data_IF_126687341881
#
_entry.id   IF_126687341881
#
_cell.length_a   1.000
_cell.length_b   1.000
_cell.length_c   1.000
_cell.angle_alpha   90.00
_cell.angle_beta   90.00
_cell.angle_gamma   90.00
#
_symmetry.space_group_name_H-M   'P 1'
#
loop_
_entity.id
_entity.type
_entity.pdbx_description
1 polymer ?
#
# COMPACT_ATOMS: atom_id res chain seq x y z
N UNK A 1 -16.08 -12.32 7.67
CA UNK A 1 -15.59 -12.00 6.23
C UNK A 1 -14.10 -12.56 6.91
N UNK A 2 -13.00 -13.17 5.96
CA UNK A 2 -11.64 -13.75 6.31
C UNK A 2 -10.55 -12.46 6.13
N UNK A 3 -9.73 -12.51 6.44
CA UNK A 3 -9.02 -11.09 6.11
C UNK A 3 -8.24 -11.33 4.77
N UNK A 4 -8.48 -12.50 4.01
CA UNK A 4 -7.61 -12.58 2.34
C UNK A 4 -9.23 -11.88 1.38
N UNK A 5 -10.21 -12.41 1.69
CA UNK A 5 -11.78 -11.74 1.41
C UNK A 5 -11.53 -10.36 1.49
N UNK A 6 -11.53 -9.68 2.98
CA UNK A 6 -11.51 -8.54 3.17
C UNK A 6 -10.64 -7.59 2.60
N UNK A 7 -9.27 -8.04 1.91
CA UNK A 7 -8.14 -7.37 1.04
C UNK A 7 -8.65 -7.57 -0.67
N UNK A 8 -8.92 -8.61 -0.57
CA UNK A 8 -9.39 -8.90 -2.40
C UNK A 8 -11.22 -7.42 -2.46
N UNK A 9 -12.09 -7.59 -1.60
CA UNK A 9 -12.99 -6.71 -1.81
C UNK A 9 -12.03 -4.82 -1.37
N UNK A 10 -11.28 -5.10 -0.48
CA UNK A 10 -10.74 -3.74 -0.56
C UNK A 10 -10.11 -3.13 -1.34
N UNK A 11 -9.09 -4.15 -2.18
CA UNK A 11 -8.44 -3.40 -3.32
C UNK A 11 -9.42 -3.06 -4.35
N UNK A 12 -10.86 -3.47 -4.79
CA UNK A 12 -11.75 -3.11 -5.39
C UNK A 12 -11.99 -2.09 -5.35
N UNK A 13 -12.32 -1.63 -4.35
CA UNK A 13 -12.46 -0.33 -3.73
C UNK A 13 -11.56 0.82 -3.92
N UNK A 14 -10.41 0.53 -4.27
CA UNK A 14 -9.04 1.30 -4.30
C UNK A 14 -9.33 1.52 -6.42
N UNK A 15 -9.73 0.37 -7.26
CA UNK A 15 -9.85 0.55 -8.43
C UNK A 15 -11.04 1.82 -8.83
N UNK A 16 -12.39 1.77 -7.77
CA UNK A 16 -13.51 2.36 -7.83
C UNK A 16 -13.34 3.71 -7.71
N UNK A 17 -11.85 4.35 -6.58
CA UNK A 17 -11.90 5.74 -5.93
C UNK A 17 -11.73 6.68 -7.45
N UNK A 18 -12.38 7.60 -7.60
CA UNK A 18 -12.55 8.62 -8.71
C UNK A 18 -11.31 9.25 -8.60
N UNK A 19 -10.86 10.26 -9.40
CA UNK A 19 -9.85 10.99 -9.49
C UNK A 19 -9.85 12.39 -7.80
N UNK A 20 -11.10 12.64 -7.91
CA UNK A 20 -11.53 13.43 -6.52
C UNK A 20 -11.55 12.88 -5.22
N UNK A 21 -11.82 11.40 -4.82
CA UNK A 21 -11.30 10.68 -3.52
C UNK A 21 -10.14 11.21 -3.26
N UNK A 22 -10.73 11.60 -1.97
CA UNK A 22 -9.90 11.85 -1.27
C UNK A 22 -9.80 10.24 0.23
N UNK A 23 -8.71 10.62 1.51
CA UNK A 23 -8.28 9.55 1.97
C UNK A 23 -9.90 8.96 2.78
N UNK A 24 -10.30 10.29 3.18
CA UNK A 24 -11.72 9.94 4.25
C UNK A 24 -12.36 9.28 3.75
N UNK A 25 -12.80 9.37 2.32
CA UNK A 25 -13.54 8.62 0.88
C UNK A 25 -13.52 6.95 1.19
N UNK A 26 -12.09 7.01 0.66
CA UNK A 26 -11.36 5.79 0.83
C UNK A 26 -11.49 4.94 2.29
N UNK A 27 -11.44 5.50 3.07
CA UNK A 27 -11.38 4.61 4.61
C UNK A 27 -12.68 4.72 5.19
N UNK A 28 -14.28 5.70 4.97
CA UNK A 28 -15.37 5.20 4.59
C UNK A 28 -16.00 4.48 3.73
N UNK A 29 -15.39 3.77 2.37
CA UNK A 29 -16.17 2.80 1.82
C UNK A 29 -15.12 1.62 2.66
N UNK A 30 -13.73 1.53 2.46
CA UNK A 30 -13.79 0.42 3.51
C UNK A 30 -14.40 -0.65 4.93
N UNK A 31 -15.15 0.90 5.38
CA UNK A 31 -15.89 0.36 6.60
C UNK A 31 -17.01 0.12 6.21
N UNK A 32 -17.71 0.27 5.27
CA UNK A 32 -18.86 -0.10 4.46
C UNK A 32 -18.69 -1.83 4.01
N UNK A 33 -17.56 -2.23 3.91
CA UNK A 33 -17.22 -3.23 3.91
C UNK A 33 -17.37 -3.94 4.51
N UNK A 34 -17.16 -3.88 5.97
CA UNK A 34 -17.22 -4.61 7.10
C UNK A 34 -16.36 -4.24 7.40
N UNK A 35 -14.87 -3.57 7.34
CA UNK A 35 -14.36 -3.32 8.47
C UNK A 35 -14.26 -2.51 9.93
N UNK A 36 -13.43 -2.81 10.53
CA UNK A 36 -13.41 -1.79 11.74
C UNK A 36 -12.82 -0.76 11.00
N UNK A 37 -12.61 0.67 11.92
CA UNK A 37 -11.96 1.83 11.23
C UNK A 37 -10.77 1.57 11.38
N UNK A 38 -10.19 0.74 12.26
CA UNK A 38 -8.90 0.12 12.79
C UNK A 38 -8.21 -0.57 11.66
N UNK A 39 -9.69 -1.79 11.09
CA UNK A 39 -8.70 -2.41 9.99
C UNK A 39 -8.81 -1.43 8.28
N UNK A 40 -10.18 -0.70 8.69
CA UNK A 40 -10.05 0.44 7.38
C UNK A 40 -8.62 1.02 7.33
N UNK A 41 -8.02 2.15 8.47
CA UNK A 41 -6.77 2.10 8.24
C UNK A 41 -5.69 1.40 8.31
N UNK A 42 -5.61 0.12 8.31
CA UNK A 42 -4.70 -0.94 7.89
C UNK A 42 -4.70 -1.54 6.54
N UNK A 43 -5.57 -1.31 5.86
CA UNK A 43 -6.24 -1.56 4.98
C UNK A 43 -5.47 -0.51 3.61
N UNK A 44 -5.88 0.80 4.28
CA UNK A 44 -5.09 1.76 3.68
C UNK A 44 -3.63 2.06 3.26
N UNK A 45 -3.46 1.69 4.70
CA UNK A 45 -1.38 1.66 4.36
C UNK A 45 -0.97 0.61 3.83
N UNK A 46 -1.02 -0.73 3.80
CA UNK A 46 -1.22 -1.87 3.41
C UNK A 46 -1.20 -2.13 2.31
N UNK A 47 -2.57 -2.29 1.69
CA UNK A 47 -2.55 -2.32 0.36
C UNK A 47 -1.91 -1.13 -0.76
N UNK A 48 -1.78 -0.19 -0.62
CA UNK A 48 -0.95 0.09 -1.87
C UNK A 48 0.24 0.37 -1.74
N UNK A 49 0.98 -0.06 -0.57
CA UNK A 49 2.43 -0.37 -0.51
C UNK A 49 2.53 -1.50 -1.30
N UNK A 50 1.88 -2.58 -0.84
CA UNK A 50 2.02 -3.90 -1.29
C UNK A 50 2.21 -3.61 -2.96
N UNK A 51 1.17 -2.88 -3.45
CA UNK A 51 0.99 -2.88 -4.93
C UNK A 51 2.30 -1.99 -5.29
N UNK A 52 2.71 -0.80 -4.82
CA UNK A 52 3.92 -0.31 -4.83
C UNK A 52 4.94 -1.21 -5.27
N UNK A 53 5.10 -1.42 -3.87
CA UNK A 53 6.22 -2.82 -4.26
C UNK A 53 6.63 -3.71 -5.58
N UNK A 54 5.38 -4.32 -5.67
CA UNK A 54 4.65 -5.29 -6.77
C UNK A 54 5.34 -4.79 -8.21
N UNK A 55 4.72 -3.17 -8.13
CA UNK A 55 5.12 -2.66 -8.97
C UNK A 55 6.55 -1.94 -10.03
N UNK A 56 6.70 -1.67 -9.12
CA UNK A 56 8.32 -1.17 -9.17
C UNK A 56 9.55 -1.84 -8.90
N UNK A 57 9.94 -3.25 -8.27
CA UNK A 57 10.54 -3.62 -7.96
C UNK A 57 11.08 -4.33 -9.14
N UNK A 58 10.56 -4.83 -9.87
CA UNK A 58 11.05 -4.89 -11.30
C UNK A 58 11.69 -4.00 -12.35
N UNK A 59 11.93 -3.08 -12.26
CA UNK A 59 11.99 -1.40 -12.31
C UNK A 59 13.87 -1.24 -11.27
N UNK A 60 13.72 -2.38 -10.83
CA UNK A 60 15.41 -1.81 -9.93
C UNK A 60 15.23 -1.18 -8.76
N UNK A 61 13.34 -0.64 -8.41
CA UNK A 61 13.35 -0.35 -6.94
C UNK A 61 13.60 -1.04 -5.94
N UNK A 62 14.44 -0.56 -5.01
CA UNK A 62 14.35 -1.93 -3.16
C UNK A 62 14.07 -1.15 -2.20
N UNK A 63 13.05 -1.84 -1.71
CA UNK A 63 12.26 -1.80 -0.18
C UNK A 63 12.46 -2.61 0.65
N UNK A 64 12.87 -1.54 1.72
CA UNK A 64 13.31 -2.59 3.13
C UNK A 64 11.72 -3.89 3.44
N UNK A 65 12.69 -4.74 4.07
CA UNK A 65 11.32 -5.83 4.51
C UNK A 65 11.10 -5.49 5.98
N UNK A 66 10.69 -4.12 6.31
CA UNK A 66 10.47 -3.75 7.80
C UNK A 66 9.65 -2.72 7.60
N UNK A 67 9.09 -2.27 8.44
CA UNK A 67 8.40 -0.67 8.63
C UNK A 67 8.38 -0.29 10.14
N UNK A 68 8.19 1.48 10.23
CA UNK A 68 8.08 1.54 11.37
C UNK A 68 6.71 2.14 11.99
N UNK A 69 6.29 1.41 13.13
CA UNK A 69 5.31 2.09 13.63
C UNK A 69 5.10 3.06 14.63
N UNK A 70 4.90 3.90 14.30
CA UNK A 70 4.93 5.09 14.99
C UNK A 70 3.26 4.82 16.03
N UNK A 71 3.47 5.02 17.41
CA UNK A 71 2.61 4.89 18.53
C UNK A 71 2.07 6.38 18.72
N UNK A 72 0.80 6.48 19.37
CA UNK A 72 0.46 7.91 20.17
C UNK A 72 1.61 8.88 21.12
N UNK A 73 2.64 7.90 21.22
CA UNK A 73 3.56 8.42 22.61
C UNK A 73 4.92 8.59 22.33
N UNK A 74 4.71 8.61 20.64
CA UNK A 74 5.86 8.82 19.78
C UNK A 74 6.83 7.75 19.96
N UNK A 75 6.28 6.18 20.82
CA UNK A 75 7.69 5.45 20.43
C UNK A 75 7.19 5.14 19.26
N UNK A 76 8.39 4.16 18.75
CA UNK A 76 8.48 3.82 17.61
C UNK A 76 8.79 2.36 17.70
N UNK A 77 7.99 1.31 16.73
CA UNK A 77 8.25 -0.11 17.02
C UNK A 77 8.58 -0.54 15.78
N UNK A 78 10.19 -1.39 15.28
CA UNK A 78 10.27 -2.06 13.65
C UNK A 78 9.36 -3.12 14.39
N UNK A 79 8.96 -3.23 13.04
CA UNK A 79 7.83 -4.52 12.64
C UNK A 79 8.42 -5.18 11.26
N UNK A 80 8.24 -6.37 10.49
CA UNK A 80 8.52 -6.72 9.37
C UNK A 80 7.49 -6.89 8.87
N UNK A 81 7.44 -6.75 7.54
CA UNK A 81 6.47 -6.32 6.65
C UNK A 81 5.71 -7.85 6.61
N UNK A 82 6.71 -8.75 6.32
CA UNK A 82 6.23 -9.96 6.28
C UNK A 82 5.59 -10.75 7.56
N UNK A 83 5.67 -10.20 8.55
CA UNK A 83 4.58 -10.61 9.85
C UNK A 83 3.22 -9.99 9.82
N UNK A 84 2.74 -8.95 8.38
CA UNK A 84 1.73 -8.37 8.63
C UNK A 84 0.33 -9.16 7.50
N UNK A 85 -0.51 -9.42 8.49
CA UNK A 85 -1.77 -10.16 7.46
C UNK A 85 -1.93 -9.32 6.49
N UNK A 86 -2.53 -8.06 6.56
CA UNK A 86 -2.90 -7.19 5.20
C UNK A 86 -2.35 -7.14 4.38
N UNK A 87 -0.67 -7.05 4.40
CA UNK A 87 0.31 -6.78 3.71
C UNK A 87 0.85 -7.98 2.62
N UNK A 88 0.87 -9.15 3.67
CA UNK A 88 0.88 -10.10 2.84
C UNK A 88 -0.41 -10.62 1.95
N UNK A 89 -1.45 -10.45 2.14
CA UNK A 89 -2.33 -10.28 1.59
C UNK A 89 -2.81 -9.67 0.11
N UNK A 90 -2.52 -9.07 0.45
CA UNK A 90 -2.26 -7.39 -0.66
C UNK A 90 -1.21 -7.55 -1.87
N UNK A 91 0.32 -8.67 -1.46
CA UNK A 91 1.09 -8.76 -1.96
C UNK A 91 0.73 -9.82 -3.46
N UNK A 92 0.12 -11.09 -2.40
CA UNK A 92 -0.88 -11.96 -3.20
C UNK A 92 -2.05 -11.32 -4.19
N UNK A 93 -2.20 -10.65 -3.99
CA UNK A 93 -3.40 -9.14 -4.87
C UNK A 93 -2.75 -8.87 -5.79
N UNK A 94 -1.77 -8.29 -5.63
CA UNK A 94 -1.01 -7.22 -6.86
C UNK A 94 -0.17 -8.51 -7.98
N UNK A 95 0.52 -9.62 -7.54
CA UNK A 95 1.36 -10.41 -7.79
C UNK A 95 0.18 -11.18 -9.21
N UNK A 96 -1.03 -11.67 -8.32
CA UNK A 96 -2.52 -12.11 -8.90
C UNK A 96 -2.35 -11.42 -10.34
N UNK A 97 -2.77 -10.12 -9.92
CA UNK A 97 -3.38 -9.15 -11.28
C UNK A 97 -1.96 -8.79 -11.95
N UNK A 98 -1.19 -8.29 -11.72
CA UNK A 98 0.15 -8.44 -12.32
C UNK A 98 0.33 -9.26 -13.54
N UNK A 99 -0.24 -10.73 -13.10
CA UNK A 99 0.22 -12.02 -14.12
C UNK A 99 -0.86 -12.05 -15.13
N UNK A 100 -1.74 -11.44 -14.61
CA UNK A 100 -3.21 -11.57 -15.80
C UNK A 100 -3.25 -10.38 -16.35
N UNK A 101 -2.44 -9.24 -16.75
CA UNK A 101 -2.58 -7.69 -17.19
C UNK A 101 -1.73 -8.10 -18.42
N UNK A 102 -2.01 -7.38 -19.47
CA UNK A 102 -1.13 -7.10 -20.71
C UNK A 102 -0.12 -6.21 -20.19
N UNK A 103 -0.28 -4.99 -19.94
CA UNK A 103 -0.26 -4.01 -19.23
C UNK A 103 0.49 -4.09 -17.45
N UNK A 104 1.40 -4.61 -17.25
CA UNK A 104 1.61 -5.19 -15.56
C UNK A 104 1.66 -3.63 -14.81
N UNK A 105 2.15 -2.72 -15.33
CA UNK A 105 1.96 -1.47 -14.37
C UNK A 105 1.16 -0.59 -14.22
N UNK A 106 0.25 -0.27 -15.78
CA UNK A 106 -1.38 0.73 -15.91
C UNK A 106 -2.06 -0.59 -15.08
N UNK A 107 -2.36 -1.72 -14.81
CA UNK A 107 -2.85 -2.60 -14.05
C UNK A 107 -2.74 -2.45 -12.49
N UNK A 108 -1.92 -1.98 -12.02
CA UNK A 108 -1.86 -1.55 -10.82
C UNK A 108 -1.72 -0.26 -9.78
N UNK A 109 -2.21 0.56 -11.27
CA UNK A 109 -1.80 1.98 -11.26
C UNK A 109 -3.11 2.25 -10.23
N UNK A 110 -4.07 2.17 -10.35
CA UNK A 110 -4.98 2.99 -9.43
C UNK A 110 -5.15 2.73 -8.12
N UNK A 111 -4.21 0.94 -7.55
CA UNK A 111 -4.13 1.15 -6.32
C UNK A 111 -2.62 1.81 -5.32
N UNK A 112 -1.68 1.71 -6.43
CA UNK A 112 -0.13 2.20 -5.91
C UNK A 112 0.11 3.46 -6.01
N UNK A 113 -1.09 4.46 -6.51
CA UNK A 113 -1.43 5.79 -6.38
C UNK A 113 -1.68 6.36 -5.03
N UNK A 114 -2.23 5.62 -4.12
CA UNK A 114 -2.36 5.75 -2.75
C UNK A 114 -1.30 5.68 -1.83
N UNK A 115 -0.29 4.96 -2.45
CA UNK A 115 1.22 4.84 -1.49
C UNK A 115 2.20 5.89 -1.17
N UNK A 116 2.41 6.13 0.01
CA UNK A 116 3.96 6.54 0.08
C UNK A 116 5.00 6.41 -0.72
N UNK A 117 4.98 5.19 -1.19
CA UNK A 117 6.02 5.01 -1.89
C UNK A 117 6.23 5.25 -3.23
N UNK A 118 5.17 5.74 -3.81
CA UNK A 118 4.81 6.13 -4.94
C UNK A 118 5.07 7.10 -5.11
N UNK A 119 4.71 8.25 -4.29
CA UNK A 119 5.09 9.13 -3.96
C UNK A 119 6.35 10.10 -3.71
N UNK A 120 7.10 8.89 -2.87
CA UNK A 120 8.50 9.17 -2.72
C UNK A 120 9.17 9.20 -4.13
N UNK A 121 8.78 7.79 -4.99
CA UNK A 121 9.63 7.50 -6.17
C UNK A 121 9.39 8.90 -7.27
N UNK A 122 8.12 9.29 -7.44
CA UNK A 122 7.68 10.26 -7.99
C UNK A 122 8.94 11.48 -7.91
N UNK A 123 9.12 11.54 -6.76
CA UNK A 123 10.16 12.54 -6.61
C UNK A 123 11.59 12.08 -7.08
N UNK A 124 11.89 10.99 -6.98
CA UNK A 124 13.35 10.41 -7.59
C UNK A 124 13.19 10.62 -8.87
N UNK A 125 12.31 10.17 -9.71
CA UNK A 125 11.84 9.99 -11.04
C UNK A 125 12.83 10.88 -11.83
N UNK A 126 12.72 12.62 -11.66
CA UNK A 126 13.24 13.05 -11.91
C UNK A 126 14.94 13.34 -12.02
N UNK A 127 15.84 12.48 -11.42
CA UNK A 127 17.10 11.87 -11.19
C UNK A 127 17.72 11.50 -13.19
N UNK A 128 19.05 11.77 -13.49
CA UNK A 128 19.31 11.83 -14.28
C UNK A 128 19.49 9.83 -15.00
N UNK A 129 19.92 9.45 -13.38
CA UNK A 129 19.62 7.49 -13.10
C UNK A 129 19.01 6.84 -13.17
N UNK A 130 17.50 7.47 -13.43
CA UNK A 130 16.33 6.61 -13.56
C UNK A 130 16.12 5.73 -12.31
N UNK A 131 15.55 5.03 -12.17
CA UNK A 131 15.19 4.36 -11.14
C UNK A 131 15.81 3.48 -10.63
N UNK A 132 16.58 2.47 -11.05
CA UNK A 132 17.77 2.18 -10.91
C UNK A 132 18.75 2.57 -9.61
N UNK A 133 19.02 1.68 -9.23
CA UNK A 133 20.00 1.75 -7.15
C UNK A 133 18.90 2.97 -7.07
N UNK A 134 18.02 3.06 -6.81
CA UNK A 134 16.64 3.73 -5.65
C UNK A 134 16.92 2.29 -4.80
N UNK A 135 16.78 3.07 -3.61
CA UNK A 135 16.51 2.19 -2.22
C UNK A 135 15.88 2.94 -0.85
N UNK A 136 14.27 2.57 -0.79
CA UNK A 136 13.92 3.81 -0.15
C UNK A 136 14.28 2.98 1.58
N UNK A 137 14.26 3.67 2.43
CA UNK A 137 13.86 3.50 3.84
C UNK A 137 12.55 3.29 4.60
N UNK A 138 12.78 2.15 5.44
CA UNK A 138 11.30 1.83 6.02
C UNK A 138 10.21 3.09 6.40
N UNK A 139 9.39 2.58 5.69
CA UNK A 139 7.95 3.34 6.01
C UNK A 139 7.81 3.86 7.12
N UNK A 140 7.32 4.57 7.54
CA UNK A 140 6.77 5.08 8.66
C UNK A 140 5.23 5.16 8.57
N UNK A 141 4.62 4.36 9.64
CA UNK A 141 3.12 3.89 9.67
C UNK A 141 2.58 4.36 10.59
N UNK A 142 1.36 5.19 10.70
CA UNK A 142 1.23 6.29 11.98
C UNK A 142 0.11 5.17 12.69
N UNK A 143 0.19 4.68 13.76
CA UNK A 143 -0.83 3.88 14.51
C UNK A 143 -2.35 4.20 14.06
N UNK A 144 -3.37 3.44 14.06
CA UNK A 144 -5.01 4.01 14.27
C UNK A 144 -5.18 4.23 16.04
N UNK A 145 -5.14 5.68 15.68
CA UNK A 145 -5.77 6.54 16.94
C UNK A 145 -7.48 6.85 16.79
N UNK A 146 -8.21 6.11 18.03
CA UNK A 146 -9.83 6.83 17.85
C UNK A 146 -9.68 8.37 17.85
N UNK A 147 -10.18 8.78 17.20
CA UNK A 147 -10.69 10.36 17.77
C UNK A 147 -11.81 10.57 18.31
#
# INVERSE_FOLDING_TARGET
MNSSQLVEAAVDTFYRATNDADQTSVLCALEQLGASPKEAWHLFQFIPMAFAHTAFEPLGVRFQDRYIRLLPSDARETRRLADEPYYRSALAEAYKRRASASNPLEALMPVYLWSAEFAAIQELVHKPEGLRNVCLTEPILLEYEPS
#
